data_IF_650632823993
#
_entry.id   IF_650632823993
#
_cell.length_a   1.000
_cell.length_b   1.000
_cell.length_c   1.000
_cell.angle_alpha   90.00
_cell.angle_beta   90.00
_cell.angle_gamma   90.00
#
_symmetry.space_group_name_H-M   'P 1'
#
loop_
_entity.id
_entity.type
_entity.pdbx_description
1 polymer ?
#
# COMPACT_ATOMS: atom_id res chain seq x y z
N UNK A 1 -30.25 30.85 -6.01
CA UNK A 1 -29.19 30.35 -6.56
C UNK A 1 -29.36 28.82 -7.25
N UNK A 2 -29.04 28.48 -7.98
CA UNK A 2 -29.01 27.29 -8.93
C UNK A 2 -28.01 26.43 -8.10
N UNK A 3 -28.40 25.51 -7.80
CA UNK A 3 -27.51 24.41 -7.29
C UNK A 3 -26.47 24.06 -8.26
N UNK A 4 -25.04 23.78 -7.70
CA UNK A 4 -24.28 23.59 -8.89
C UNK A 4 -24.86 21.92 -9.17
N UNK A 5 -24.15 21.71 -11.04
CA UNK A 5 -24.52 21.09 -11.21
C UNK A 5 -23.89 19.18 -10.96
N UNK A 6 -24.76 18.05 -10.46
CA UNK A 6 -24.08 16.75 -9.59
C UNK A 6 -22.65 16.54 -10.19
N UNK A 7 -21.54 16.10 -9.81
CA UNK A 7 -20.87 15.69 -10.72
C UNK A 7 -20.78 14.50 -11.51
N UNK A 8 -20.82 14.94 -13.17
CA UNK A 8 -21.04 13.82 -13.36
C UNK A 8 -19.99 12.49 -13.31
N UNK A 9 -20.52 11.34 -13.84
CA UNK A 9 -19.38 9.98 -13.74
C UNK A 9 -18.31 10.30 -14.29
N UNK A 10 -18.23 10.97 -16.07
CA UNK A 10 -17.02 11.30 -16.31
C UNK A 10 -16.38 12.41 -15.07
N UNK A 11 -16.38 13.12 -14.41
CA UNK A 11 -15.87 14.16 -13.84
C UNK A 11 -14.86 12.61 -12.28
N UNK A 12 -15.69 11.99 -11.66
CA UNK A 12 -15.40 10.98 -10.87
C UNK A 12 -14.49 10.02 -11.29
N UNK A 13 -14.41 9.82 -12.51
CA UNK A 13 -13.48 8.65 -13.95
C UNK A 13 -12.02 9.76 -13.42
N UNK A 14 -12.59 10.96 -14.24
CA UNK A 14 -11.49 11.59 -14.74
C UNK A 14 -10.47 11.84 -12.89
N UNK A 15 -11.42 11.98 -12.18
CA UNK A 15 -10.31 12.30 -10.52
C UNK A 15 -9.61 10.49 -10.43
N UNK A 16 -10.47 9.90 -10.20
CA UNK A 16 -9.74 8.58 -9.93
C UNK A 16 -8.85 7.99 -11.06
N UNK A 17 -8.49 8.48 -12.42
CA UNK A 17 -7.36 7.84 -13.17
C UNK A 17 -6.48 9.53 -12.57
N UNK A 18 -6.49 10.26 -12.60
CA UNK A 18 -5.97 11.18 -12.64
C UNK A 18 -4.89 10.94 -11.47
N UNK A 19 -5.76 10.51 -10.04
CA UNK A 19 -5.05 10.31 -8.58
C UNK A 19 -4.58 8.74 -9.16
N UNK A 20 -4.98 8.18 -9.92
CA UNK A 20 -4.26 6.66 -10.29
C UNK A 20 -2.87 7.06 -10.48
N UNK A 21 -3.06 8.12 -12.13
CA UNK A 21 -1.64 8.39 -12.86
C UNK A 21 -0.96 8.56 -11.80
N UNK A 22 -0.69 9.90 -10.89
CA UNK A 22 -0.04 10.36 -10.45
C UNK A 22 0.45 9.33 -8.91
N UNK A 23 -0.27 9.06 -8.22
CA UNK A 23 0.31 7.18 -7.52
C UNK A 23 1.33 6.60 -8.24
N UNK A 24 0.68 6.21 -9.41
CA UNK A 24 1.33 5.66 -10.50
C UNK A 24 2.65 6.27 -10.79
N UNK A 25 2.73 6.77 -10.98
CA UNK A 25 4.09 7.60 -11.91
C UNK A 25 4.86 7.69 -10.69
N UNK A 26 4.59 8.67 -9.19
CA UNK A 26 5.22 8.49 -8.00
C UNK A 26 6.20 7.11 -8.27
N UNK A 27 5.42 6.28 -7.76
CA UNK A 27 6.46 4.66 -7.57
C UNK A 27 7.38 4.74 -8.28
N UNK A 28 7.72 5.27 -9.48
CA UNK A 28 9.10 5.29 -10.38
C UNK A 28 10.32 5.59 -9.52
N UNK A 29 9.66 7.01 -8.79
CA UNK A 29 10.48 7.23 -8.11
C UNK A 29 11.33 6.45 -6.66
N UNK A 30 10.43 5.50 -6.67
CA UNK A 30 10.71 4.75 -4.93
C UNK A 30 11.02 3.19 -5.51
N UNK A 31 10.22 2.57 -6.32
CA UNK A 31 10.20 1.01 -6.87
C UNK A 31 11.36 0.14 -7.78
N UNK A 32 11.73 1.11 -8.64
CA UNK A 32 12.92 0.70 -9.47
C UNK A 32 14.30 0.04 -8.84
N UNK A 33 14.34 0.14 -7.93
CA UNK A 33 16.00 0.07 -7.08
C UNK A 33 15.64 -1.00 -6.49
N UNK A 34 14.31 -1.78 -6.48
CA UNK A 34 14.31 -2.78 -5.92
C UNK A 34 13.79 -4.15 -7.42
N UNK A 35 14.34 -3.70 -8.27
CA UNK A 35 13.94 -4.88 -9.80
C UNK A 35 15.74 -5.31 -9.84
N UNK A 36 16.37 -5.10 -8.85
CA UNK A 36 18.28 -5.28 -9.15
C UNK A 36 18.57 -5.81 -7.46
N UNK A 37 19.75 -6.99 -7.55
CA UNK A 37 19.71 -7.43 -6.61
C UNK A 37 20.56 -7.31 -6.06
N UNK A 38 21.85 -5.98 -7.07
CA UNK A 38 23.24 -5.51 -6.25
C UNK A 38 23.93 -6.29 -6.05
N UNK A 39 24.39 -7.77 -6.23
CA UNK A 39 25.10 -8.63 -5.65
C UNK A 39 26.46 -8.16 -5.66
N UNK A 40 27.13 -7.40 -6.91
CA UNK A 40 28.59 -6.92 -6.84
C UNK A 40 29.00 -5.76 -5.52
N UNK A 41 27.82 -5.82 -5.05
CA UNK A 41 28.27 -4.76 -3.36
C UNK A 41 28.60 -5.80 -2.46
N UNK A 42 29.08 -5.47 -1.62
CA UNK A 42 29.93 -5.59 -0.35
C UNK A 42 28.88 -5.52 0.91
N UNK A 43 28.40 -6.10 1.64
CA UNK A 43 26.91 -6.24 2.98
C UNK A 43 27.82 -5.44 3.74
N UNK A 44 26.89 -4.23 4.22
CA UNK A 44 27.20 -2.97 4.78
C UNK A 44 27.37 -3.04 6.57
N UNK A 45 26.12 -4.27 7.09
CA UNK A 45 26.44 -4.76 8.01
C UNK A 45 26.44 -6.38 8.09
N UNK A 46 26.71 -7.50 8.83
CA UNK A 46 26.23 -8.69 9.00
C UNK A 46 25.22 -9.70 8.71
N UNK A 47 25.39 -10.15 7.93
CA UNK A 47 23.85 -10.82 7.63
C UNK A 47 22.87 -9.91 7.17
N UNK A 48 23.53 -9.30 6.81
CA UNK A 48 22.25 -8.27 5.68
C UNK A 48 23.10 -7.79 4.54
N UNK A 49 22.39 -8.60 3.53
CA UNK A 49 22.98 -8.04 1.80
C UNK A 49 22.54 -6.29 1.59
N UNK A 50 22.83 -6.17 0.44
CA UNK A 50 23.22 -4.81 0.15
C UNK A 50 21.78 -4.33 0.04
N UNK A 51 21.22 -4.92 -0.77
CA UNK A 51 19.85 -4.63 -0.94
C UNK A 51 19.15 -4.36 0.30
N UNK A 52 18.98 -5.35 0.93
CA UNK A 52 18.10 -5.62 2.08
C UNK A 52 17.97 -4.51 3.23
N UNK A 53 19.40 -4.30 2.97
CA UNK A 53 19.74 -3.16 3.52
C UNK A 53 19.24 -1.45 3.24
N UNK A 54 19.34 -1.00 1.95
CA UNK A 54 18.73 -0.03 1.58
C UNK A 54 17.23 0.00 1.10
N UNK A 55 16.32 -1.03 1.45
CA UNK A 55 14.96 -1.28 1.36
C UNK A 55 14.80 -0.74 3.01
N UNK A 56 15.25 -1.37 3.98
CA UNK A 56 14.72 -1.01 5.26
C UNK A 56 15.28 0.54 5.62
N UNK A 57 16.39 1.10 5.01
CA UNK A 57 16.71 2.44 5.38
C UNK A 57 15.64 2.98 4.58
N UNK A 58 15.14 2.61 3.13
CA UNK A 58 13.86 3.60 2.89
C UNK A 58 12.47 3.15 3.48
N UNK A 59 12.32 1.90 4.21
CA UNK A 59 11.12 1.62 4.86
C UNK A 59 11.11 2.31 6.51
N UNK A 60 12.28 2.79 6.76
CA UNK A 60 12.42 3.65 8.20
C UNK A 60 12.08 5.09 7.59
N UNK A 61 12.25 5.28 6.81
CA UNK A 61 12.01 6.73 6.16
C UNK A 61 10.68 6.94 5.66
N UNK A 62 10.31 5.89 5.16
CA UNK A 62 8.82 5.63 4.98
C UNK A 62 8.09 6.04 6.27
N UNK A 63 7.93 5.23 7.03
CA UNK A 63 7.56 4.97 8.55
C UNK A 63 7.67 6.49 9.33
N UNK A 64 8.91 7.30 9.02
CA UNK A 64 8.88 8.36 9.82
C UNK A 64 7.79 9.21 8.99
N UNK A 65 7.62 9.46 8.05
CA UNK A 65 7.26 10.23 7.10
C UNK A 65 5.27 9.52 7.21
N UNK A 66 4.81 8.65 7.63
CA UNK A 66 3.89 8.38 8.17
C UNK A 66 3.48 9.27 9.64
N UNK A 67 4.31 8.83 10.15
CA UNK A 67 4.57 9.93 12.00
C UNK A 67 4.46 11.73 11.82
N UNK A 68 5.66 12.03 10.39
CA UNK A 68 5.51 13.55 10.13
C UNK A 68 4.29 13.90 9.55
N UNK A 69 3.79 13.29 8.76
CA UNK A 69 3.00 13.22 7.25
C UNK A 69 1.24 13.91 8.29
N UNK A 70 1.09 12.98 9.55
CA UNK A 70 0.07 13.31 10.18
C UNK A 70 -0.42 15.15 9.80
N UNK A 71 0.46 15.54 10.67
CA UNK A 71 0.76 17.10 10.92
C UNK A 71 0.96 18.18 9.31
N UNK A 72 1.66 17.52 8.34
CA UNK A 72 1.87 18.30 7.47
C UNK A 72 0.31 18.18 6.46
N UNK A 73 -0.50 17.04 6.23
CA UNK A 73 -0.92 16.97 5.32
C UNK A 73 -2.57 17.40 5.85
N UNK A 74 -2.54 17.21 7.59
CA UNK A 74 -3.56 17.98 8.07
C UNK A 74 -3.44 20.02 7.87
N UNK A 75 -2.04 20.20 8.20
CA UNK A 75 -2.35 21.36 8.03
C UNK A 75 -2.34 22.31 6.91
N UNK A 76 -1.88 21.79 5.51
CA UNK A 76 -1.96 22.12 4.14
C UNK A 76 -3.36 22.25 4.13
N UNK A 77 -3.51 23.89 2.84
CA UNK A 77 -4.57 24.09 2.71
C UNK A 77 -5.11 23.81 1.09
N UNK A 78 -6.18 23.73 0.27
CA UNK A 78 -6.12 23.29 -0.86
C UNK A 78 -5.07 23.88 -1.93
N UNK A 79 -5.04 25.45 -2.11
CA UNK A 79 -4.01 25.52 -3.58
C UNK A 79 -2.68 25.62 -2.96
N UNK A 80 -1.98 24.72 -2.17
CA UNK A 80 -0.57 24.39 -2.59
C UNK A 80 0.09 22.97 -2.33
N UNK A 81 -1.10 22.21 -2.74
CA UNK A 81 -1.01 20.71 -2.72
C UNK A 81 -0.21 20.46 -3.60
N UNK A 82 -0.29 20.70 -4.79
CA UNK A 82 -0.03 20.10 -6.03
C UNK A 82 2.05 20.42 -5.92
N UNK A 83 1.78 21.74 -5.47
CA UNK A 83 3.23 22.11 -5.36
C UNK A 83 4.40 21.05 -4.37
N UNK A 84 3.58 21.07 -3.43
CA UNK A 84 3.72 20.40 -2.28
C UNK A 84 4.12 18.66 -2.64
N UNK A 85 3.75 17.74 -3.63
CA UNK A 85 3.87 17.23 -3.94
C UNK A 85 5.19 16.86 -5.15
N UNK A 86 5.29 18.19 -5.71
CA UNK A 86 5.92 17.92 -6.84
C UNK A 86 7.65 18.51 -6.06
N UNK A 87 7.63 19.45 -5.43
CA UNK A 87 9.07 19.63 -4.08
C UNK A 87 9.24 18.40 -3.48
N UNK A 88 8.57 17.50 -2.58
CA UNK A 88 8.55 16.04 -1.96
C UNK A 88 9.03 15.04 -3.33
N UNK A 89 8.24 14.87 -4.54
CA UNK A 89 9.20 14.11 -5.33
C UNK A 89 10.18 14.23 -5.87
N UNK A 90 10.43 15.89 -5.74
CA UNK A 90 11.77 16.47 -6.64
C UNK A 90 12.90 15.92 -4.82
N UNK A 91 12.54 16.49 -4.11
CA UNK A 91 13.61 16.02 -3.23
C UNK A 91 13.71 14.80 -2.45
N UNK A 92 13.07 13.43 -3.17
CA UNK A 92 13.12 12.21 -3.16
C UNK A 92 14.00 11.48 -4.70
N UNK A 93 14.05 12.67 -5.72
CA UNK A 93 14.29 12.18 -6.83
C UNK A 93 15.86 12.85 -6.77
N UNK A 94 16.56 14.07 -6.01
CA UNK A 94 17.38 14.35 -5.82
C UNK A 94 18.62 13.00 -4.87
N UNK A 95 18.03 12.59 -3.87
CA UNK A 95 18.23 11.71 -3.09
C UNK A 95 18.68 10.38 -3.97
N UNK A 96 17.94 10.21 -5.18
CA UNK A 96 18.26 9.33 -5.95
C UNK A 96 19.48 9.41 -6.81
N UNK A 97 19.50 10.71 -7.16
CA UNK A 97 21.02 11.15 -7.42
C UNK A 97 21.78 11.15 -6.64
N UNK A 98 21.97 11.85 -5.91
CA UNK A 98 22.74 11.09 -4.55
C UNK A 98 23.17 9.66 -4.67
N UNK A 99 22.71 8.55 -4.42
CA UNK A 99 22.24 7.41 -4.77
C UNK A 99 23.27 6.81 -6.20
N UNK A 100 23.23 7.58 -7.17
CA UNK A 100 23.60 7.70 -8.50
C UNK A 100 25.65 7.93 -8.43
N UNK A 101 25.44 8.89 -7.35
CA UNK A 101 26.92 9.77 -7.32
C UNK A 101 27.56 9.83 -6.42
N UNK A 102 27.20 8.77 -5.48
CA UNK A 102 27.77 8.79 -4.03
C UNK A 102 28.29 7.36 -3.70
N UNK A 103 29.50 7.34 -2.92
CA UNK A 103 29.88 5.54 -2.92
C UNK A 103 28.58 5.10 -2.33
N UNK A 104 28.89 3.17 -2.36
CA UNK A 104 27.74 2.70 -2.31
C UNK A 104 27.45 2.58 -0.65
N UNK A 105 28.67 3.12 0.20
CA UNK A 105 28.01 2.65 1.74
C UNK A 105 27.18 4.23 1.78
N UNK A 106 26.63 5.28 1.39
CA UNK A 106 25.95 6.22 1.60
C UNK A 106 24.49 5.89 0.75
N UNK A 107 24.45 4.79 0.26
CA UNK A 107 23.25 4.23 -0.23
C UNK A 107 22.38 4.24 0.89
N UNK A 108 22.18 3.53 2.06
CA UNK A 108 21.22 3.56 2.81
C UNK A 108 20.96 5.13 3.79
N UNK A 109 21.24 5.93 3.60
CA UNK A 109 21.25 7.36 3.35
C UNK A 109 20.58 8.09 2.74
N UNK A 110 20.94 7.61 1.19
CA UNK A 110 20.19 8.37 0.24
C UNK A 110 18.53 7.36 -0.10
N UNK A 111 18.85 6.40 -0.05
CA UNK A 111 17.32 5.84 0.54
C UNK A 111 16.35 6.16 1.58
N UNK A 112 17.10 6.34 2.85
CA UNK A 112 16.13 6.73 3.78
C UNK A 112 15.68 8.08 3.18
N UNK A 113 16.25 9.41 3.02
CA UNK A 113 15.69 10.67 2.33
C UNK A 113 15.12 9.99 1.45
N UNK A 114 14.88 9.42 0.05
CA UNK A 114 14.46 9.46 -0.91
C UNK A 114 12.85 8.52 -0.04
N UNK A 115 12.64 7.65 0.70
CA UNK A 115 11.47 7.23 1.43
C UNK A 115 10.71 8.15 1.81
N UNK A 116 11.18 9.41 2.97
CA UNK A 116 11.00 10.15 4.10
C UNK A 116 10.00 11.30 3.20
N UNK A 117 9.80 11.93 2.33
CA UNK A 117 9.45 12.71 1.39
C UNK A 117 8.34 12.13 0.65
N UNK A 118 8.22 10.61 0.19
CA UNK A 118 7.56 9.81 -0.79
C UNK A 118 6.55 9.30 0.40
N UNK A 119 6.50 9.20 1.72
CA UNK A 119 5.52 8.39 2.03
C UNK A 119 4.17 9.42 2.61
N UNK A 120 4.05 10.85 2.25
CA UNK A 120 3.08 11.70 2.70
C UNK A 120 2.01 11.53 1.11
N UNK A 121 2.90 10.77 0.11
CA UNK A 121 2.06 11.70 -1.05
C UNK A 121 1.13 10.80 -1.36
N UNK A 122 0.90 9.56 -0.80
CA UNK A 122 -0.56 8.64 -0.69
C UNK A 122 -1.97 9.98 0.06
N UNK A 123 -1.77 10.51 0.97
CA UNK A 123 -2.16 11.62 2.06
C UNK A 123 -2.92 12.68 0.86
N UNK A 124 -1.58 12.88 0.41
CA UNK A 124 -1.75 14.27 -0.56
C UNK A 124 -2.76 14.29 -1.45
N UNK A 125 -2.37 13.06 -2.12
CA UNK A 125 -3.14 12.72 -3.35
C UNK A 125 -4.75 12.46 -2.97
N UNK A 126 -4.82 11.47 -1.70
CA UNK A 126 -6.40 10.98 -1.37
C UNK A 126 -6.85 12.58 -0.80
N UNK A 127 -6.53 13.19 -0.48
CA UNK A 127 -7.29 14.79 -0.06
C UNK A 127 -7.82 15.26 -1.27
N UNK A 128 -7.47 14.67 -2.59
CA UNK A 128 -7.86 15.66 -3.42
C UNK A 128 -9.67 14.78 -3.85
N UNK A 129 -9.70 13.42 -3.72
CA UNK A 129 -10.73 12.42 -3.46
C UNK A 129 -11.65 12.65 -2.28
N UNK A 130 -11.30 12.93 -0.79
CA UNK A 130 -11.57 12.71 -0.31
C UNK A 130 -13.04 13.70 0.06
N UNK A 131 -14.18 13.24 0.80
CA UNK A 131 -15.35 14.52 0.13
C UNK A 131 -16.11 13.77 -0.46
N UNK A 132 -15.68 12.97 -1.24
CA UNK A 132 -16.81 13.27 -2.78
C UNK A 132 -17.82 11.20 -2.25
N UNK A 133 -18.80 11.45 -2.45
CA UNK A 133 -19.71 10.57 -2.79
C UNK A 133 -19.49 9.07 -2.86
N UNK A 134 -18.35 8.98 -3.77
CA UNK A 134 -17.33 8.36 -5.15
C UNK A 134 -16.30 7.63 -3.92
N UNK A 135 -15.91 8.62 -2.90
CA UNK A 135 -15.00 8.49 -2.40
C UNK A 135 -13.87 7.16 -1.95
N UNK A 136 -14.33 5.92 -1.40
CA UNK A 136 -14.46 4.28 -1.60
C UNK A 136 -14.09 3.83 -2.69
N UNK A 137 -14.50 4.00 -3.97
CA UNK A 137 -14.41 3.58 -4.96
C UNK A 137 -13.42 4.62 -5.38
N UNK A 138 -12.72 5.94 -5.38
CA UNK A 138 -11.90 6.64 -5.31
C UNK A 138 -10.41 6.28 -4.71
N UNK A 139 -10.86 5.85 -3.71
CA UNK A 139 -9.65 5.15 -2.60
C UNK A 139 -9.37 3.49 -3.55
N UNK A 140 -10.43 2.85 -3.46
CA UNK A 140 -9.96 1.25 -4.06
C UNK A 140 -8.80 1.48 -5.30
N UNK A 141 -9.15 2.95 -6.51
CA UNK A 141 -8.41 3.05 -7.70
C UNK A 141 -6.97 3.39 -7.46
N UNK A 142 -6.82 4.53 -5.90
CA UNK A 142 -5.98 5.05 -5.60
C UNK A 142 -4.96 3.44 -5.19
N UNK A 143 -5.62 2.56 -4.35
CA UNK A 143 -5.02 1.36 -3.60
C UNK A 143 -4.71 0.65 -4.79
N UNK A 144 -5.10 0.00 -5.80
CA UNK A 144 -4.76 -0.66 -6.79
C UNK A 144 -3.75 -0.10 -7.92
N UNK A 145 -3.40 1.51 -7.96
CA UNK A 145 -1.93 1.86 -8.37
C UNK A 145 -0.95 1.51 -8.36
N UNK A 146 -0.95 0.77 -6.33
CA UNK A 146 0.45 0.92 -6.32
C UNK A 146 1.07 -0.56 -6.86
N UNK A 147 -0.42 -1.44 -6.93
CA UNK A 147 -0.35 -3.11 -7.31
C UNK A 147 0.69 -2.78 -8.71
N UNK A 148 0.01 -2.54 -9.52
CA UNK A 148 0.74 -2.17 -11.20
C UNK A 148 1.70 -1.33 -11.35
N UNK A 149 1.59 -0.17 -10.22
CA UNK A 149 2.97 0.86 -10.57
C UNK A 149 4.36 0.25 -10.57
N UNK A 150 3.82 -0.98 -9.09
CA UNK A 150 5.13 -1.57 -8.80
C UNK A 150 5.85 -2.36 -9.67
N UNK A 151 4.86 -3.47 -10.19
CA UNK A 151 5.75 -4.43 -11.55
C UNK A 151 6.12 -3.19 -12.45
N UNK A 152 5.17 -2.82 -12.90
CA UNK A 152 5.35 -1.63 -14.26
C UNK A 152 7.17 -0.88 -14.06
N UNK A 153 7.22 -0.26 -13.13
CA UNK A 153 8.16 0.65 -12.84
C UNK A 153 9.52 -0.07 -12.69
N UNK A 154 9.65 -1.51 -12.09
CA UNK A 154 10.72 -2.11 -11.89
C UNK A 154 10.73 -3.16 -13.35
N UNK A 155 9.60 -3.46 -13.81
CA UNK A 155 9.98 -3.89 -15.74
C UNK A 155 11.08 -2.47 -16.16
N UNK A 156 10.29 -1.20 -16.25
CA UNK A 156 11.41 -0.70 -16.80
C UNK A 156 12.42 0.02 -16.32
N UNK A 157 12.52 -0.56 -15.30
CA UNK A 157 13.96 -0.36 -14.63
C UNK A 157 15.24 -1.47 -14.77
N UNK A 158 14.62 -2.68 -14.95
CA UNK A 158 14.89 -3.89 -15.57
C UNK A 158 15.55 -3.44 -17.36
N UNK A 159 14.54 -3.44 -17.64
CA UNK A 159 15.02 -2.66 -19.12
C UNK A 159 16.26 -1.05 -19.56
N UNK A 160 16.03 -0.99 -18.81
CA UNK A 160 17.65 0.15 -18.45
C UNK A 160 18.93 -0.61 -18.20
N UNK A 161 18.45 -1.55 -17.36
CA UNK A 161 19.87 -2.23 -16.97
C UNK A 161 20.27 -3.38 -17.61
N UNK A 162 19.25 -4.03 -18.74
CA UNK A 162 19.75 -4.55 -19.55
C UNK A 162 20.25 -3.73 -21.11
N UNK A 163 19.55 -2.43 -21.11
CA UNK A 163 20.41 -1.61 -22.31
C UNK A 163 21.70 -0.84 -21.24
N UNK A 164 22.61 -1.84 -20.40
CA UNK A 164 23.79 -1.19 -20.10
C UNK A 164 23.68 -0.08 -18.95
N UNK A 165 22.72 0.25 -18.60
CA UNK A 165 22.40 1.47 -17.32
C UNK A 165 22.70 0.94 -16.24
N UNK A 166 23.76 1.69 -15.12
CA UNK A 166 24.11 1.58 -14.20
C UNK A 166 23.00 1.11 -13.48
N UNK A 167 22.89 0.12 -12.54
CA UNK A 167 22.21 -0.33 -11.42
C UNK A 167 21.62 0.80 -10.11
N UNK A 168 22.82 1.34 -10.12
CA UNK A 168 22.45 3.01 -9.13
C UNK A 168 22.21 3.97 -9.68
N UNK A 169 22.17 4.42 -11.48
CA UNK A 169 21.34 5.54 -12.37
C UNK A 169 20.21 5.24 -12.00
N UNK A 170 19.95 3.69 -12.83
CA UNK A 170 18.29 3.47 -13.05
C UNK A 170 17.39 3.90 -12.15
N UNK A 171 17.53 4.20 -10.83
CA UNK A 171 16.73 4.45 -10.29
C UNK A 171 16.08 6.24 -10.85
N UNK A 172 17.08 6.97 -10.61
CA UNK A 172 16.70 8.26 -10.92
C UNK A 172 16.51 8.38 -12.88
N UNK A 173 17.07 7.81 -13.60
CA UNK A 173 16.42 7.87 -14.88
C UNK A 173 14.99 7.18 -14.96
N UNK A 174 14.77 6.29 -14.45
CA UNK A 174 13.47 5.74 -14.30
C UNK A 174 12.24 6.76 -14.14
N UNK A 175 12.59 7.37 -12.95
CA UNK A 175 11.65 8.51 -12.13
C UNK A 175 11.45 9.65 -13.07
N UNK A 176 12.74 9.77 -14.27
CA UNK A 176 13.09 10.98 -15.16
C UNK A 176 11.15 10.46 -16.58
N UNK A 177 11.50 9.47 -16.38
CA UNK A 177 10.92 8.78 -17.25
C UNK A 177 9.40 9.36 -17.48
N UNK A 178 8.79 8.63 -16.10
CA UNK A 178 7.59 8.83 -15.81
C UNK A 178 6.74 10.16 -15.14
N UNK A 179 8.10 11.33 -15.13
CA UNK A 179 8.10 13.13 -14.63
C UNK A 179 6.95 13.08 -15.25
N UNK A 180 7.10 13.03 -16.83
CA UNK A 180 5.63 13.75 -17.50
C UNK A 180 3.86 12.97 -17.42
N UNK A 181 4.31 11.96 -17.40
CA UNK A 181 2.98 11.45 -16.26
C UNK A 181 1.93 12.16 -15.16
N UNK A 182 3.34 12.16 -14.27
CA UNK A 182 2.96 12.78 -13.00
C UNK A 182 2.69 14.13 -12.90
N UNK A 183 3.48 14.88 -14.15
CA UNK A 183 3.05 16.48 -13.89
C UNK A 183 1.23 17.06 -14.74
N UNK A 184 1.49 16.26 -15.72
CA UNK A 184 -0.05 16.13 -16.36
C UNK A 184 -1.13 15.68 -15.41
N UNK A 185 -1.06 14.43 -15.22
CA UNK A 185 -2.13 13.95 -13.93
C UNK A 185 -1.71 14.84 -12.89
N UNK A 186 -1.43 15.16 -12.19
CA UNK A 186 -1.29 16.06 -11.25
C UNK A 186 -2.20 17.90 -11.51
N UNK A 187 -1.28 18.26 -12.66
CA UNK A 187 -2.10 19.40 -13.08
C UNK A 187 -3.85 19.43 -13.43
N UNK A 188 -4.51 17.63 -13.91
CA UNK A 188 -5.45 17.67 -14.26
C UNK A 188 -6.14 17.37 -12.14
N UNK A 189 -5.43 16.51 -11.70
CA UNK A 189 -6.06 16.98 -10.37
C UNK A 189 -6.04 18.38 -9.86
N UNK A 190 -5.24 18.85 -9.43
CA UNK A 190 -5.49 20.40 -9.91
C UNK A 190 -6.47 20.98 -9.87
N UNK A 191 -7.04 20.75 -10.85
CA UNK A 191 -7.88 21.55 -12.13
C UNK A 191 -9.20 20.95 -11.41
N UNK A 192 -9.57 20.09 -10.41
CA UNK A 192 -10.70 19.14 -9.75
C UNK A 192 -11.55 20.24 -9.62
N UNK A 193 -12.93 20.39 -9.84
CA UNK A 193 -13.89 20.99 -8.88
C UNK A 193 -13.71 20.71 -7.26
N UNK A 194 -14.17 21.74 -6.10
CA UNK A 194 -14.17 21.14 -4.93
C UNK A 194 -15.51 19.80 -4.88
N UNK A 195 -15.76 19.22 -3.91
CA UNK A 195 -17.00 18.59 -3.27
C UNK A 195 -18.00 19.47 -3.90
N UNK A 196 -19.46 18.75 -3.89
CA UNK A 196 -20.17 19.71 -4.36
C UNK A 196 -21.26 19.65 -2.81
N UNK A 197 -22.33 20.44 -3.10
CA UNK A 197 -23.23 20.26 -1.97
C UNK A 197 -23.85 18.96 -1.75
N UNK A 198 -24.05 18.12 -2.96
CA UNK A 198 -24.23 16.25 -2.35
C UNK A 198 -23.51 15.79 -2.16
N UNK A 199 -22.39 15.77 -2.39
CA UNK A 199 -20.94 15.15 -1.53
C UNK A 199 -20.24 15.47 -0.03
N UNK A 200 -20.99 16.63 -0.07
CA UNK A 200 -21.28 17.38 1.79
C UNK A 200 -22.14 16.74 2.27
N UNK A 201 -23.17 16.74 1.93
CA UNK A 201 -24.36 16.37 2.13
C UNK A 201 -24.48 14.31 2.67
N UNK A 202 -23.85 14.16 1.68
CA UNK A 202 -23.68 12.58 1.70
C UNK A 202 -22.84 11.95 2.57
N UNK A 203 -21.45 12.80 3.36
CA UNK A 203 -20.62 12.42 4.14
C UNK A 203 -20.63 13.10 5.66
N UNK A 204 -21.27 14.32 5.67
CA UNK A 204 -21.12 14.94 6.94
C UNK A 204 -19.75 15.19 7.07
N UNK A 205 -19.84 16.34 8.52
CA UNK A 205 -18.58 16.98 8.79
C UNK A 205 -17.68 15.73 9.54
N UNK A 206 -16.48 15.68 8.95
CA UNK A 206 -15.50 14.64 9.62
C UNK A 206 -14.49 15.55 10.75
N UNK A 207 -14.46 15.52 12.44
CA UNK A 207 -13.53 16.14 12.83
C UNK A 207 -12.64 15.31 13.36
N UNK A 208 -11.68 16.16 13.66
CA UNK A 208 -10.37 15.55 13.81
C UNK A 208 -9.95 14.85 15.47
N UNK A 209 -9.99 13.60 15.53
CA UNK A 209 -10.00 13.53 16.92
C UNK A 209 -9.01 14.24 17.84
N UNK A 210 -9.30 14.58 19.66
CA UNK A 210 -8.24 14.89 20.10
C UNK A 210 -7.66 13.42 20.83
N UNK A 211 -6.72 14.38 21.57
CA UNK A 211 -6.19 12.82 22.60
C UNK A 211 -6.99 12.17 22.86
N UNK A 212 -8.42 12.31 24.24
CA UNK A 212 -8.97 12.18 24.75
C UNK A 212 -9.71 10.78 23.94
N UNK A 213 -10.40 11.56 22.89
CA UNK A 213 -11.43 11.00 22.05
C UNK A 213 -10.52 9.54 21.71
N UNK A 214 -9.38 9.86 20.95
CA UNK A 214 -8.30 8.42 20.26
C UNK A 214 -8.19 7.18 21.53
N UNK A 215 -8.18 7.71 22.79
CA UNK A 215 -7.79 6.84 23.69
C UNK A 215 -9.25 5.95 23.98
N UNK A 216 -10.51 6.96 24.46
CA UNK A 216 -11.57 6.17 23.97
C UNK A 216 -11.87 5.23 23.14
N UNK A 217 -12.02 5.86 22.07
CA UNK A 217 -12.19 4.77 20.41
C UNK A 217 -11.15 3.53 20.82
N UNK A 218 -9.89 3.55 21.40
CA UNK A 218 -9.06 2.65 21.27
C UNK A 218 -9.44 1.78 22.12
N UNK A 219 -9.66 2.31 23.00
CA UNK A 219 -10.99 0.59 24.60
C UNK A 219 -11.90 0.56 23.96
N UNK A 220 -12.76 1.43 23.67
CA UNK A 220 -14.12 0.83 23.20
C UNK A 220 -14.04 -0.30 22.07
N UNK A 221 -12.85 -0.46 21.46
CA UNK A 221 -12.49 -1.11 20.08
C UNK A 221 -11.39 -2.08 20.15
N UNK A 222 -10.79 -2.29 21.43
CA UNK A 222 -9.73 -2.69 21.74
C UNK A 222 -9.56 -4.36 21.56
N UNK A 223 -10.57 -4.88 21.42
CA UNK A 223 -10.80 -6.40 20.44
C UNK A 223 -10.08 -6.18 19.21
N UNK A 224 -11.07 -5.85 18.64
CA UNK A 224 -10.94 -5.66 16.57
C UNK A 224 -9.63 -5.47 16.68
N UNK A 225 -9.06 -4.18 17.12
CA UNK A 225 -7.50 -3.37 17.24
C UNK A 225 -6.59 -4.12 17.33
N UNK A 226 -6.57 -5.00 18.74
CA UNK A 226 -5.37 -5.99 18.94
C UNK A 226 -5.50 -7.38 18.12
N UNK A 227 -6.64 -7.52 17.36
CA UNK A 227 -6.35 -8.29 16.65
C UNK A 227 -5.66 -8.07 15.07
N UNK A 228 -6.89 -6.67 14.65
CA UNK A 228 -6.35 -6.58 13.44
C UNK A 228 -5.12 -5.76 12.77
N UNK A 229 -4.83 -4.55 13.86
CA UNK A 229 -3.29 -3.91 13.75
C UNK A 229 -2.00 -5.31 13.60
N UNK A 230 -1.94 -6.16 14.51
CA UNK A 230 -0.64 -7.48 14.39
C UNK A 230 -1.21 -7.79 13.14
N UNK A 231 -2.43 -8.25 12.62
CA UNK A 231 -2.69 -9.03 11.54
C UNK A 231 -2.08 -8.32 10.02
N UNK A 232 -2.57 -7.18 10.23
CA UNK A 232 -2.30 -6.04 9.44
C UNK A 232 -0.60 -5.84 9.10
N UNK A 233 0.08 -6.07 10.37
CA UNK A 233 1.35 -5.31 10.08
C UNK A 233 2.11 -7.06 9.85
N UNK A 234 1.91 -8.01 9.65
CA UNK A 234 2.52 -9.38 9.20
C UNK A 234 2.71 -8.80 7.74
N UNK A 235 1.04 -8.91 7.25
CA UNK A 235 0.33 -8.94 5.97
C UNK A 235 1.19 -8.10 5.31
N UNK A 236 0.63 -6.48 5.51
CA UNK A 236 2.35 -5.36 5.15
C UNK A 236 3.45 -5.81 4.96
N UNK A 237 3.86 -6.77 5.95
CA UNK A 237 5.18 -7.40 5.89
C UNK A 237 5.72 -8.40 4.80
N UNK A 238 4.76 -9.49 5.04
CA UNK A 238 4.70 -10.09 3.79
C UNK A 238 4.38 -9.98 2.66
N UNK A 239 4.08 -8.58 2.43
CA UNK A 239 3.43 -7.60 0.97
C UNK A 239 4.56 -6.96 0.54
N UNK A 240 5.45 -6.43 1.22
CA UNK A 240 6.92 -5.52 1.24
C UNK A 240 7.67 -6.29 0.85
N UNK A 241 7.78 -7.75 1.39
CA UNK A 241 8.41 -8.69 1.41
C UNK A 241 8.58 -9.37 -0.26
N UNK A 242 7.66 -9.87 -0.65
CA UNK A 242 7.03 -10.33 -1.88
C UNK A 242 7.70 -9.27 -3.20
N UNK A 243 6.97 -7.89 -2.59
CA UNK A 243 7.35 -6.82 -3.60
C UNK A 243 9.08 -6.57 -3.74
N UNK A 244 9.23 -6.08 -2.47
CA UNK A 244 11.44 -5.81 -2.63
C UNK A 244 12.06 -6.43 -2.96
N UNK A 245 11.89 -8.01 -2.73
CA UNK A 245 12.47 -8.91 -3.26
C UNK A 245 11.69 -10.13 -4.07
N UNK A 246 11.26 -9.47 -5.43
CA UNK A 246 10.91 -10.39 -6.11
C UNK A 246 12.08 -10.41 -7.37
N UNK A 247 12.52 -10.01 -7.53
CA UNK A 247 13.65 -10.82 -8.27
C UNK A 247 14.50 -11.96 -7.84
N UNK A 248 14.74 -12.41 -6.30
CA UNK A 248 15.09 -13.16 -5.45
C UNK A 248 14.05 -14.89 -5.70
N UNK A 249 12.98 -14.05 -5.23
CA UNK A 249 11.74 -14.92 -5.03
C UNK A 249 11.83 -15.43 -6.58
N UNK A 250 12.11 -14.88 -7.61
CA UNK A 250 11.66 -15.29 -8.90
C UNK A 250 12.79 -16.37 -9.17
N UNK A 251 14.15 -16.00 -9.19
CA UNK A 251 15.72 -16.38 -9.20
C UNK A 251 15.06 -18.21 -8.38
N UNK A 252 14.99 -17.79 -7.16
CA UNK A 252 14.62 -19.09 -6.13
C UNK A 252 13.61 -20.11 -6.64
N UNK A 253 12.59 -19.41 -7.61
CA UNK A 253 11.72 -20.53 -8.15
C UNK A 253 11.89 -20.82 -9.42
N UNK A 254 13.55 -20.78 -10.31
CA UNK A 254 13.66 -21.41 -11.36
C UNK A 254 13.64 -20.48 -12.44
N UNK A 255 12.96 -18.73 -12.29
CA UNK A 255 12.92 -18.21 -13.42
C UNK A 255 13.77 -16.64 -13.19
N UNK A 256 14.35 -16.25 -14.68
CA UNK A 256 14.69 -15.22 -14.43
C UNK A 256 14.25 -14.00 -14.50
N UNK A 257 14.42 -12.91 -13.59
CA UNK A 257 13.45 -11.61 -13.28
C UNK A 257 13.98 -10.56 -14.60
N UNK A 258 12.87 -11.15 -15.13
CA UNK A 258 12.69 -10.43 -16.36
C UNK A 258 12.05 -9.15 -16.47
N UNK A 259 12.21 -8.24 -17.22
CA UNK A 259 10.45 -7.20 -17.52
C UNK A 259 9.19 -7.65 -17.51
N UNK A 260 9.49 -8.85 -18.54
CA UNK A 260 7.94 -9.53 -18.23
C UNK A 260 7.30 -9.93 -17.28
N UNK A 261 8.14 -11.00 -16.70
CA UNK A 261 7.90 -11.81 -15.36
C UNK A 261 7.22 -10.92 -14.26
N UNK A 262 7.59 -9.43 -13.84
CA UNK A 262 7.04 -8.81 -13.33
C UNK A 262 6.02 -8.34 -13.46
N UNK A 263 5.71 -7.89 -15.03
CA UNK A 263 3.98 -7.79 -15.16
C UNK A 263 3.51 -8.67 -15.37
N UNK A 264 3.57 -9.81 -15.55
CA UNK A 264 2.42 -10.99 -16.04
C UNK A 264 2.14 -11.36 -14.46
N UNK A 265 2.77 -11.16 -13.21
CA UNK A 265 2.58 -11.67 -11.51
C UNK A 265 1.52 -10.03 -11.30
N UNK A 266 1.77 -8.97 -11.68
CA UNK A 266 0.99 -8.04 -11.25
C UNK A 266 -0.06 -7.68 -11.85
N UNK A 267 -0.21 -7.66 -13.08
CA UNK A 267 -1.44 -7.35 -13.54
C UNK A 267 -2.72 -8.08 -13.49
N UNK A 268 -2.51 -9.86 -13.81
CA UNK A 268 -3.92 -10.35 -13.10
C UNK A 268 -4.36 -9.97 -11.67
N UNK A 269 -2.99 -9.89 -10.60
CA UNK A 269 -3.50 -9.41 -9.32
C UNK A 269 -4.57 -8.04 -9.24
N UNK A 270 -3.80 -7.32 -10.43
CA UNK A 270 -4.39 -6.09 -10.09
C UNK A 270 -5.95 -5.77 -10.75
N UNK A 271 -6.44 -6.57 -11.66
CA UNK A 271 -7.44 -6.70 -12.10
C UNK A 271 -8.51 -7.75 -11.42
N UNK A 272 -8.26 -8.77 -10.52
CA UNK A 272 -8.95 -9.15 -9.54
C UNK A 272 -8.91 -8.19 -8.56
N UNK A 273 -8.40 -7.52 -7.79
CA UNK A 273 -8.40 -6.66 -6.66
C UNK A 273 -9.25 -5.36 -7.01
N UNK A 274 -8.92 -5.02 -8.31
CA UNK A 274 -10.65 -3.90 -8.15
C UNK A 274 -11.41 -4.27 -8.51
N UNK A 275 -11.72 -5.77 -9.48
CA UNK A 275 -12.89 -6.17 -9.06
C UNK A 275 -13.54 -6.63 -7.93
N UNK A 276 -12.79 -6.86 -6.82
CA UNK A 276 -13.19 -7.69 -5.43
C UNK A 276 -13.27 -5.97 -4.85
N UNK A 277 -12.53 -4.83 -5.06
CA UNK A 277 -12.73 -3.44 -4.35
C UNK A 277 -13.99 -2.94 -5.30
N UNK A 278 -14.65 -3.10 -6.37
CA UNK A 278 -15.66 -2.42 -6.82
C UNK A 278 -16.74 -3.35 -6.42
N UNK A 279 -16.55 -4.78 -5.98
CA UNK A 279 -18.27 -5.26 -5.29
C UNK A 279 -18.14 -4.85 -3.84
N UNK A 280 -17.19 -4.65 -2.98
CA UNK A 280 -16.85 -4.02 -1.90
C UNK A 280 -17.90 -2.42 -1.76
N UNK A 281 -18.28 -1.95 -2.69
CA UNK A 281 -18.59 -0.63 -2.95
C UNK A 281 -20.08 -0.59 -2.73
N UNK A 282 -20.70 -2.21 -3.69
CA UNK A 282 -22.50 -2.41 -3.39
C UNK A 282 -22.91 -2.10 -2.40
N UNK A 283 -21.63 -2.31 -1.43
CA UNK A 283 -22.49 -3.02 0.38
C UNK A 283 -22.89 -1.82 0.91
N UNK A 284 -24.51 -1.37 1.06
CA UNK A 284 -25.05 0.32 1.61
C UNK A 284 -24.78 -0.23 3.06
N UNK A 285 -25.13 -1.09 3.86
CA UNK A 285 -25.11 -1.25 5.19
C UNK A 285 -24.12 -1.07 5.91
N UNK A 286 -23.82 -0.30 6.79
CA UNK A 286 -22.98 -0.04 7.50
C UNK A 286 -21.79 -1.69 8.37
N UNK A 287 -22.88 -2.40 8.80
CA UNK A 287 -22.07 -3.86 9.31
C UNK A 287 -22.50 -4.77 8.29
N UNK A 288 -22.84 -4.93 7.03
CA UNK A 288 -23.14 -5.54 5.76
C UNK A 288 -21.52 -5.60 5.57
N UNK A 289 -21.42 -4.02 5.25
CA UNK A 289 -20.06 -3.81 4.59
C UNK A 289 -18.77 -4.12 5.46
N UNK A 290 -19.38 -3.51 6.47
CA UNK A 290 -17.72 -4.31 7.22
C UNK A 290 -17.74 -5.36 7.39
N UNK A 291 -19.06 -6.61 7.95
CA UNK A 291 -18.91 -8.05 7.66
C UNK A 291 -17.87 -8.46 6.00
N UNK A 292 -18.30 -7.70 4.81
CA UNK A 292 -17.78 -8.37 3.89
C UNK A 292 -16.80 -8.00 3.40
N UNK A 293 -15.97 -6.89 4.54
CA UNK A 293 -14.66 -6.47 4.66
C UNK A 293 -13.99 -7.73 5.23
N UNK A 294 -14.64 -7.97 5.91
CA UNK A 294 -13.65 -9.15 7.33
C UNK A 294 -13.71 -10.47 6.11
N UNK A 295 -14.84 -10.76 5.52
CA UNK A 295 -14.73 -12.02 4.50
C UNK A 295 -13.92 -11.75 3.41
N UNK A 296 -13.54 -10.64 3.53
CA UNK A 296 -12.93 -10.32 1.90
C UNK A 296 -10.91 -10.73 2.59
N UNK A 297 -10.58 -10.37 4.02
CA UNK A 297 -9.66 -10.37 4.39
C UNK A 297 -9.73 -12.24 4.56
N UNK A 298 -11.00 -13.02 4.94
CA UNK A 298 -10.28 -14.04 5.44
C UNK A 298 -10.34 -14.95 4.14
N UNK A 299 -11.21 -14.64 3.56
CA UNK A 299 -10.65 -15.16 1.88
C UNK A 299 -9.46 -14.83 1.40
N UNK A 300 -8.72 -13.70 1.22
CA UNK A 300 -7.55 -13.76 1.31
C UNK A 300 -6.97 -14.59 1.88
N UNK A 301 -6.76 -14.61 3.36
CA UNK A 301 -6.21 -15.27 3.93
C UNK A 301 -5.90 -17.18 4.01
N UNK A 302 -7.43 -17.48 3.56
CA UNK A 302 -7.81 -18.79 3.08
C UNK A 302 -6.64 -19.36 1.65
N UNK A 303 -7.00 -17.93 0.52
CA UNK A 303 -6.26 -17.89 -0.44
C UNK A 303 -4.58 -17.97 -0.20
N UNK A 304 -4.16 -17.67 0.70
CA UNK A 304 -2.26 -17.61 0.56
C UNK A 304 -2.00 -19.12 1.41
N UNK A 305 -3.70 -19.89 2.09
CA UNK A 305 -2.47 -21.11 2.82
C UNK A 305 -2.83 -22.08 2.07
N UNK A 306 -4.18 -21.88 0.84
CA UNK A 306 -4.17 -23.00 0.06
C UNK A 306 -3.48 -23.19 -0.92
N UNK A 307 -3.29 -21.72 -1.92
CA UNK A 307 -2.08 -21.88 -2.62
C UNK A 307 -0.91 -22.11 -2.84
N UNK A 308 -0.42 -21.69 -1.24
CA UNK A 308 0.55 -22.55 -0.94
C UNK A 308 1.02 -23.80 -0.58
N UNK A 309 -0.10 -24.31 0.03
CA UNK A 309 -0.20 -26.29 -0.13
C UNK A 309 -0.42 -26.36 -1.43
N UNK A 310 -1.03 -25.89 -2.64
CA UNK A 310 -1.03 -26.61 -3.72
C UNK A 310 0.12 -26.51 -4.45
N UNK A 311 1.23 -25.43 -4.47
CA UNK A 311 2.75 -25.65 -4.83
C UNK A 311 3.18 -26.54 -4.57
N UNK A 312 3.40 -26.51 -3.24
CA UNK A 312 4.09 -27.68 -2.18
C UNK A 312 3.95 -28.80 -2.97
N UNK A 313 2.49 -29.49 -2.95
CA UNK A 313 1.85 -30.80 -3.95
C UNK A 313 2.52 -30.63 -5.35
N UNK A 314 2.76 -30.27 -5.80
CA UNK A 314 3.27 -29.63 -7.31
C UNK A 314 2.21 -29.50 -7.99
N UNK A 315 0.90 -29.59 -7.59
CA UNK A 315 -0.42 -29.04 -8.53
C UNK A 315 0.14 -27.77 -8.94
N UNK A 316 0.28 -26.89 -8.25
CA UNK A 316 0.20 -25.08 -8.65
C UNK A 316 1.56 -24.45 -9.36
N UNK A 317 2.23 -24.71 -10.36
CA UNK A 317 3.63 -23.76 -10.58
C UNK A 317 4.32 -23.02 -9.99
N UNK A 318 5.11 -22.53 -10.47
CA UNK A 318 5.66 -21.59 -9.94
C UNK A 318 4.93 -19.61 -10.27
N UNK A 319 4.65 -19.82 -11.45
CA UNK A 319 3.99 -18.51 -11.68
C UNK A 319 2.13 -18.45 -11.19
N UNK A 320 1.78 -19.58 -10.86
CA UNK A 320 0.44 -19.66 -10.51
C UNK A 320 0.10 -19.32 -9.17
N UNK A 321 1.57 -19.74 -8.93
CA UNK A 321 1.40 -19.82 -6.92
C UNK A 321 1.78 -17.61 -6.55
N UNK A 322 2.60 -17.22 -7.19
CA UNK A 322 2.73 -16.00 -7.35
C UNK A 322 1.73 -15.15 -7.23
N UNK A 323 0.77 -15.63 -8.62
CA UNK A 323 -0.21 -14.55 -9.06
C UNK A 323 -1.14 -15.02 -7.86
N UNK A 324 -1.48 -16.28 -7.44
CA UNK A 324 -2.77 -16.47 -6.23
C UNK A 324 -1.93 -15.98 -4.75
N UNK A 325 -0.95 -16.28 -4.70
CA UNK A 325 -0.63 -15.23 -3.48
C UNK A 325 -0.60 -13.50 -3.56
N UNK A 326 -0.34 -13.40 -4.45
CA UNK A 326 -0.50 -12.05 -4.65
C UNK A 326 -2.17 -11.80 -4.63
N UNK A 327 -3.10 -12.24 -5.09
CA UNK A 327 -4.22 -11.76 -5.11
C UNK A 327 -4.68 -11.92 -3.72
N UNK A 328 -4.45 -13.16 -2.88
CA UNK A 328 -4.52 -13.05 -1.26
C UNK A 328 -3.91 -12.26 -1.06
N UNK A 329 -2.69 -11.87 -0.82
CA UNK A 329 -2.18 -10.62 0.24
C UNK A 329 -2.81 -9.59 -0.57
N UNK A 330 -3.44 -8.82 -1.60
CA UNK A 330 -3.70 -7.76 -1.92
C UNK A 330 -5.14 -7.16 -1.47
N UNK A 331 -6.05 -8.43 -1.44
CA UNK A 331 -7.54 -8.46 -1.62
C UNK A 331 -7.85 -8.47 0.14
N UNK A 332 -6.92 -8.82 0.53
CA UNK A 332 -6.51 -8.79 2.22
C UNK A 332 -5.86 -7.46 2.67
N UNK A 333 -5.30 -6.87 1.78
CA UNK A 333 -4.44 -5.77 2.37
C UNK A 333 -5.51 -4.37 1.87
N UNK A 334 -6.07 -4.00 0.80
CA UNK A 334 -6.64 -3.65 0.02
C UNK A 334 -7.84 -2.41 1.30
N UNK A 335 -8.50 -3.39 1.64
CA UNK A 335 -9.34 -2.73 2.50
C UNK A 335 -8.88 -2.08 3.84
N UNK A 336 -8.23 -2.55 4.14
CA UNK A 336 -7.20 -2.07 5.45
C UNK A 336 -6.59 -0.38 5.17
N UNK A 337 -6.22 -0.40 3.94
CA UNK A 337 -5.80 0.86 3.18
C UNK A 337 -6.85 1.50 3.01
N UNK A 338 -7.73 1.11 2.91
CA UNK A 338 -8.85 2.62 1.64
C UNK A 338 -10.62 2.56 2.71
N UNK A 339 -11.43 1.18 3.66
CA UNK A 339 -12.53 1.36 3.99
C UNK A 339 -13.11 0.24 5.32
N UNK A 340 -11.87 0.10 5.93
CA UNK A 340 -12.09 -0.76 6.69
C UNK A 340 -12.36 0.08 8.34
N UNK A 341 -11.49 0.75 8.54
CA UNK A 341 -11.29 1.66 9.34
C UNK A 341 -12.58 2.87 9.57
N UNK A 342 -12.20 3.24 8.07
CA UNK A 342 -14.01 4.50 7.58
C UNK A 342 -15.31 3.44 9.02
N UNK A 343 -15.27 2.06 7.83
CA UNK A 343 -16.85 1.45 7.88
C UNK A 343 -16.67 1.03 9.77
N UNK A 344 -15.62 0.76 10.54
CA UNK A 344 -15.60 0.73 11.91
C UNK A 344 -15.79 1.80 12.84
N UNK A 345 -15.28 3.45 12.16
CA UNK A 345 -15.66 4.77 12.52
C UNK A 345 -17.12 4.75 12.44
N UNK A 346 -17.29 4.68 11.20
CA UNK A 346 -19.42 4.72 10.45
C UNK A 346 -19.97 3.95 11.67
N UNK A 347 -19.77 2.84 11.91
CA UNK A 347 -20.93 1.98 12.99
C UNK A 347 -20.64 2.16 14.43
N UNK A 348 -19.36 2.84 14.86
CA UNK A 348 -19.41 3.26 16.29
C UNK A 348 -20.30 4.33 16.76
N UNK A 349 -20.43 5.00 15.79
CA UNK A 349 -20.77 6.62 15.50
C UNK A 349 -20.17 8.04 16.78
N UNK A 350 -19.37 7.48 17.32
CA UNK A 350 -18.20 8.09 17.70
C UNK A 350 -17.56 8.92 17.10
N UNK A 351 -17.45 10.34 17.68
CA UNK A 351 -16.65 11.58 16.69
C UNK A 351 -14.88 11.32 16.07
N UNK A 352 -14.76 11.33 15.41
CA UNK A 352 -13.38 11.25 14.61
C UNK A 352 -13.58 10.96 13.11
N UNK A 353 -12.07 10.69 12.26
CA UNK A 353 -11.88 10.33 11.50
C UNK A 353 -11.03 8.76 11.45
N UNK A 354 -11.26 7.80 10.02
CA UNK A 354 -10.70 6.52 9.99
C UNK A 354 -9.25 7.34 9.79
N UNK A 355 -8.30 8.44 9.57
CA UNK A 355 -7.01 8.76 9.16
C UNK A 355 -6.19 8.26 10.65
N UNK A 356 -6.42 8.32 11.78
CA UNK A 356 -5.89 8.16 12.94
C UNK A 356 -5.22 6.68 12.88
N UNK A 357 -6.19 5.79 12.53
CA UNK A 357 -6.46 4.20 12.32
C UNK A 357 -5.52 4.02 11.34
N UNK A 358 -5.80 4.71 10.26
CA UNK A 358 -5.22 4.14 9.19
C UNK A 358 -3.19 4.51 9.28
N UNK A 359 -3.26 5.51 10.24
CA UNK A 359 -1.79 6.25 10.32
C UNK A 359 -1.26 4.98 11.45
N UNK A 360 -2.02 4.97 12.31
CA UNK A 360 -1.20 4.12 13.16
C UNK A 360 -0.82 2.47 12.57
N UNK A 361 -2.10 1.95 11.89
CA UNK A 361 -1.69 0.56 11.19
C UNK A 361 -0.71 0.44 10.28
N UNK A 362 -0.77 1.34 9.30
CA UNK A 362 0.59 1.63 8.69
C UNK A 362 1.87 1.90 9.34
N UNK A 363 2.12 2.58 10.44
CA UNK A 363 3.46 3.08 11.28
C UNK A 363 3.70 1.40 11.74
N UNK A 364 2.98 0.47 12.47
CA UNK A 364 3.25 -0.88 12.34
C UNK A 364 3.25 -1.28 11.64
N UNK A 365 2.96 -1.47 10.29
CA UNK A 365 3.09 -2.17 8.96
C UNK A 365 4.73 -2.14 8.76
N UNK A 366 5.04 -0.90 8.19
CA UNK A 366 6.17 -0.51 7.76
C UNK A 366 7.69 -0.79 9.15
N UNK A 367 6.90 -0.80 10.56
CA UNK A 367 7.81 -1.54 11.35
C UNK A 367 7.72 -2.70 11.22
N UNK A 368 6.72 -3.86 11.12
CA UNK A 368 6.84 -5.09 10.66
C UNK A 368 7.30 -5.82 9.68
N UNK A 369 7.20 -4.95 8.61
CA UNK A 369 7.99 -4.97 7.43
C UNK A 369 9.72 -5.15 7.85
N UNK A 370 10.65 -4.06 8.25
CA UNK A 370 11.98 -3.90 9.09
C UNK A 370 12.00 -5.31 10.05
N UNK A 371 11.28 -5.56 10.81
CA UNK A 371 10.90 -6.46 12.13
C UNK A 371 11.63 -7.86 10.98
N UNK A 372 10.59 -8.15 9.87
CA UNK A 372 10.65 -9.83 8.82
C UNK A 372 11.79 -9.65 8.46
N UNK A 373 12.20 -8.44 7.46
CA UNK A 373 13.65 -8.85 6.84
C UNK A 373 14.84 -9.18 8.05
N UNK A 374 14.81 -8.28 9.05
CA UNK A 374 15.85 -8.73 10.33
C UNK A 374 15.98 -10.30 10.74
N UNK A 375 14.44 -10.53 11.25
CA UNK A 375 13.87 -12.08 11.18
C UNK A 375 14.88 -13.22 10.53
N UNK A 376 14.36 -12.58 9.00
CA UNK A 376 14.96 -13.17 8.18
C UNK A 376 16.21 -13.57 8.31
N UNK A 377 17.35 -12.37 8.22
CA UNK A 377 18.62 -12.14 8.44
C UNK A 377 18.48 -13.15 9.46
N UNK A 378 19.10 -13.27 10.93
CA UNK A 378 18.66 -14.12 11.92
C UNK A 378 18.24 -15.58 11.93
N UNK A 379 17.46 -15.72 11.37
CA UNK A 379 17.44 -17.39 11.30
C UNK A 379 16.97 -18.23 9.40
N UNK A 380 17.61 -17.82 8.89
CA UNK A 380 17.63 -18.73 7.59
C UNK A 380 19.16 -17.83 7.07
N UNK A 381 20.29 -17.40 7.34
CA UNK A 381 21.42 -17.06 6.63
C UNK A 381 21.16 -16.83 5.15
N UNK A 382 22.09 -16.76 4.52
CA UNK A 382 22.25 -15.96 3.12
C UNK A 382 21.56 -17.38 2.00
N UNK A 383 19.99 -17.21 1.70
CA UNK A 383 20.14 -18.17 -0.19
C UNK A 383 18.59 -18.69 0.45
N UNK A 384 17.80 -19.22 1.26
CA UNK A 384 16.65 -19.29 2.01
C UNK A 384 15.89 -18.77 1.13
N UNK A 385 15.53 -18.26 0.69
CA UNK A 385 14.07 -16.83 0.32
C UNK A 385 12.91 -17.36 -0.04
N UNK A 386 12.93 -18.87 -0.86
CA UNK A 386 11.62 -19.25 -1.42
C UNK A 386 11.34 -19.88 0.28
N UNK A 387 12.22 -20.79 0.71
CA UNK A 387 11.08 -21.53 2.22
C UNK A 387 10.69 -20.31 2.91
N UNK A 388 11.80 -19.09 3.22
CA UNK A 388 11.22 -17.98 4.44
C UNK A 388 10.11 -17.77 4.09
N UNK A 389 9.67 -17.44 2.60
CA UNK A 389 8.37 -16.45 1.84
C UNK A 389 7.24 -17.17 1.93
N UNK A 390 7.40 -19.01 1.62
CA UNK A 390 6.58 -19.98 2.18
C UNK A 390 6.19 -20.02 3.66
N UNK A 391 6.67 -20.23 4.25
CA UNK A 391 6.71 -20.19 5.79
C UNK A 391 5.89 -18.89 6.30
N UNK A 392 6.44 -17.83 5.99
CA UNK A 392 6.04 -16.50 6.35
C UNK A 392 3.98 -16.11 5.43
N UNK A 393 4.03 -17.19 4.33
CA UNK A 393 2.76 -16.68 3.64
C UNK A 393 1.92 -17.38 4.30
N UNK A 394 2.33 -19.28 4.91
CA UNK A 394 1.48 -19.74 5.29
C UNK A 394 1.26 -19.04 7.05
N UNK A 395 1.97 -18.12 7.85
CA UNK A 395 1.60 -17.65 9.22
C UNK A 395 0.99 -16.57 8.59
N UNK A 396 0.99 -15.93 8.05
CA UNK A 396 0.13 -14.71 7.67
C UNK A 396 -1.15 -15.24 7.58
N UNK A 397 -1.07 -16.47 6.37
CA UNK A 397 -2.36 -16.75 6.15
C UNK A 397 -3.56 -16.81 7.62
N UNK A 398 -3.25 -17.71 8.02
CA UNK A 398 -3.64 -18.21 9.86
C UNK A 398 -3.92 -17.09 10.41
N UNK A 399 -2.94 -16.62 10.94
CA UNK A 399 -2.85 -15.18 11.45
C UNK A 399 -4.33 -14.38 10.87
N UNK A 400 -3.97 -14.24 9.89
CA UNK A 400 -5.13 -13.30 9.08
C UNK A 400 -6.69 -13.79 9.18
N UNK A 401 -6.68 -15.00 8.81
CA UNK A 401 -7.55 -15.81 9.08
C UNK A 401 -8.14 -15.70 10.28
N UNK A 402 -7.89 -16.27 11.67
CA UNK A 402 -8.15 -15.68 12.87
C UNK A 402 -8.90 -14.77 13.23
N UNK A 403 -7.56 -13.12 12.94
CA UNK A 403 -7.45 -12.14 13.31
C UNK A 403 -9.21 -11.57 13.00
N UNK A 404 -9.39 -11.92 11.31
CA UNK A 404 -10.38 -11.58 10.78
C UNK A 404 -11.48 -12.09 11.09
N UNK A 405 -11.62 -13.63 12.13
CA UNK A 405 -13.16 -13.93 12.24
C UNK A 405 -13.17 -13.42 13.58
N UNK A 406 -12.30 -13.49 14.48
CA UNK A 406 -12.19 -12.88 15.66
C UNK A 406 -13.35 -11.55 15.89
N UNK A 407 -12.75 -10.31 14.82
CA UNK A 407 -12.73 -9.17 15.40
C UNK A 407 -14.27 -8.89 14.41
N UNK A 408 -14.45 -10.03 13.26
CA UNK A 408 -16.17 -10.01 12.66
C UNK A 408 -17.03 -10.27 13.82
N UNK A 409 -16.98 -11.41 14.81
CA UNK A 409 -17.21 -12.38 15.56
C UNK A 409 -17.87 -11.44 16.68
N UNK A 410 -16.77 -10.34 16.87
CA UNK A 410 -17.09 -9.43 18.01
C UNK A 410 -17.93 -8.08 17.56
N UNK A 411 -17.58 -7.74 16.16
CA UNK A 411 -18.61 -7.03 15.63
C UNK A 411 -19.96 -7.26 15.43
N UNK A 412 -20.24 -8.59 14.89
CA UNK A 412 -21.93 -9.52 14.98
C UNK A 412 -22.30 -9.55 16.51
N UNK A 413 -21.65 -9.44 17.52
CA UNK A 413 -22.09 -9.84 19.08
C UNK A 413 -22.80 -7.88 19.21
N UNK A 414 -22.11 -7.22 19.18
CA UNK A 414 -22.24 -6.62 19.61
C UNK A 414 -22.95 -5.37 19.02
N UNK A 415 -23.23 -5.24 17.64
CA UNK A 415 -24.37 -4.55 16.61
C UNK A 415 -25.39 -5.72 15.58
N UNK A 416 -25.15 -7.38 15.62
CA UNK A 416 -26.03 -7.58 15.38
C UNK A 416 -27.41 -7.79 15.73
N UNK A 417 -27.63 -7.66 16.93
CA UNK A 417 -29.05 -7.48 17.56
C UNK A 417 -29.66 -6.19 17.44
N UNK A 418 -29.05 -5.31 16.92
CA UNK A 418 -29.46 -3.58 16.95
C UNK A 418 -29.97 -3.60 15.06
N UNK A 419 -29.98 -4.94 14.78
CA UNK A 419 -30.77 -4.49 12.77
C UNK A 419 -31.93 -5.41 13.04
N UNK A 420 -32.15 -6.17 14.29
CA UNK A 420 -33.70 -7.12 14.12
C UNK A 420 -35.13 -6.26 14.49
N UNK A 421 -35.05 -4.55 14.98
CA UNK A 421 -36.06 -4.23 14.96
C UNK A 421 -36.25 -2.90 14.12
N UNK A 422 -35.27 -2.48 12.91
CA UNK A 422 -36.03 -1.98 12.03
C UNK A 422 -36.35 -2.18 10.50
#
# INVERSE_FOLDING_TARGET
MVPPPTPTSRQLLTAGLAAFAVYFAMYAFRKPVTAVGFADQAALWPGLDYKATIVIAQAIGYALSKMLGVRVVAAHRAGGRGRLILALVALAWGALIGFALLPARFGPLCLFLNGLPLGMIWGLVFRYLEGRRASDLLAAMLTASFILSSGVTKSVGALLVAGGVSPFVMPALTGVLFAPVLVVALVVLGRLPPPDAADEAARGVRLAMDGPARRAYVRAHAVPLIVLIPGYMILTALRDFRDNFAPELWAALGHAASPAIFAVSEVPVTIVVLAAMALLTLVRSNLGALLTIHAAVFAGAVLLVVATLLFRSGVLGSVGWVIWTGIGIYIAYAPFSAVLFDRMMSLSRMPGNAAFLIYLADSFGYAGSVALLVLRTLTQGHGAWLGFFERAVLTTGVVLAVASAVSAAWFVRRHGGTQSTR
#
